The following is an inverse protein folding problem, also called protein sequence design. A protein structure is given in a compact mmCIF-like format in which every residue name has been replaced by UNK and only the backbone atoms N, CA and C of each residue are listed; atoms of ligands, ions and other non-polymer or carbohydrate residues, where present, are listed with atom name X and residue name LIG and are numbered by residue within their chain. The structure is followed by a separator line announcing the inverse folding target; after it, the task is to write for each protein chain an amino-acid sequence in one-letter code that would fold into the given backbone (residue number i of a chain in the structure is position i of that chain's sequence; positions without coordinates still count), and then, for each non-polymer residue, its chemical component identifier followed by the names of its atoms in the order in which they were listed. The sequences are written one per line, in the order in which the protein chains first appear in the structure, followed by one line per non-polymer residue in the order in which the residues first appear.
data_IF_665924438531
#
_entry.id   IF_665924438531
#
_cell.length_a   1.000
_cell.length_b   1.000
_cell.length_c   1.000
_cell.angle_alpha   90.00
_cell.angle_beta   90.00
_cell.angle_gamma   90.00
#
_symmetry.space_group_name_H-M   'P 1'
#
loop_
_entity.id
_entity.type
_entity.pdbx_description
1 polymer ?
#
# COMPACT_ATOMS: atom_id res chain seq x y z
N UNK A 1 16.80 -21.22 2.05
CA UNK A 1 15.40 -21.34 1.97
C UNK A 1 15.39 -19.88 1.37
N UNK A 2 14.85 -19.47 0.53
CA UNK A 2 14.32 -17.96 0.29
C UNK A 2 12.81 -17.49 1.05
N UNK A 3 12.82 -16.45 1.08
CA UNK A 3 11.54 -16.46 2.30
C UNK A 3 10.49 -16.33 1.65
N UNK A 4 8.91 -16.98 1.73
CA UNK A 4 7.98 -16.70 0.90
C UNK A 4 7.49 -14.92 0.68
N UNK A 5 7.95 -14.99 -0.75
CA UNK A 5 7.33 -13.52 -1.28
C UNK A 5 5.79 -13.23 -0.76
N UNK A 6 5.15 -12.20 -0.59
CA UNK A 6 3.89 -11.40 0.23
C UNK A 6 2.73 -11.64 -1.34
N UNK A 7 1.67 -12.03 -1.03
CA UNK A 7 0.60 -12.11 -2.18
C UNK A 7 -0.62 -11.69 -1.20
N UNK A 8 -1.79 -11.64 -2.09
CA UNK A 8 -3.18 -11.44 -1.66
C UNK A 8 -3.17 -9.74 -1.83
N UNK A 9 -3.94 -9.40 -0.37
CA UNK A 9 -4.51 -8.45 -0.55
C UNK A 9 -3.24 -7.29 0.79
N UNK A 10 -2.90 -6.42 0.40
CA UNK A 10 -2.37 -5.16 1.30
C UNK A 10 -2.57 -3.57 1.36
N UNK A 11 -2.93 -3.59 2.82
CA UNK A 11 -3.44 -2.14 2.62
C UNK A 11 -2.44 -1.22 2.83
N UNK A 12 -2.13 -0.14 1.78
CA UNK A 12 -1.25 1.07 2.07
C UNK A 12 -1.88 1.73 3.21
N UNK A 13 -1.60 1.38 4.36
CA UNK A 13 -2.10 1.75 5.89
C UNK A 13 -1.84 3.48 5.61
N UNK A 14 -3.17 4.25 6.42
CA UNK A 14 -3.40 5.28 6.82
C UNK A 14 -2.49 5.56 8.24
N UNK A 15 -1.77 6.64 8.02
CA UNK A 15 -0.63 6.87 9.04
C UNK A 15 -2.03 8.22 10.38
N UNK A 16 -2.08 7.42 11.36
CA UNK A 16 -2.64 8.64 12.31
C UNK A 16 -2.09 9.84 12.81
N UNK A 17 -2.90 11.19 12.81
CA UNK A 17 -1.67 12.00 13.66
C UNK A 17 -2.25 12.48 14.89
N UNK A 18 -1.53 12.86 15.48
CA UNK A 18 -2.10 13.69 17.12
C UNK A 18 -2.42 15.34 16.59
N UNK A 19 -2.81 15.76 17.44
CA UNK A 19 -3.37 17.31 17.49
C UNK A 19 -2.02 18.36 17.12
N UNK A 20 -0.98 17.79 17.25
CA UNK A 20 0.46 18.41 17.23
C UNK A 20 0.97 17.85 15.60
N UNK A 21 -0.03 16.92 14.81
CA UNK A 21 0.48 16.30 14.12
C UNK A 21 1.67 15.51 13.66
N UNK A 22 2.08 15.42 14.96
CA UNK A 22 3.02 14.12 15.39
C UNK A 22 2.54 12.57 14.46
N UNK A 23 3.00 11.83 14.54
CA UNK A 23 2.28 10.31 14.14
C UNK A 23 1.87 9.75 15.63
N UNK A 24 0.45 9.34 15.13
CA UNK A 24 0.27 8.74 16.43
C UNK A 24 0.41 7.26 16.62
N UNK A 25 1.48 6.57 16.85
CA UNK A 25 2.23 5.29 16.73
C UNK A 25 1.13 4.76 17.80
N UNK A 26 0.06 4.53 18.79
CA UNK A 26 -0.61 3.25 19.40
C UNK A 26 -1.76 3.78 18.55
N UNK A 27 -2.28 4.46 17.82
CA UNK A 27 -2.78 4.14 16.63
C UNK A 27 -2.99 3.27 15.69
N UNK A 28 -1.73 3.70 15.01
CA UNK A 28 -1.39 2.93 14.19
C UNK A 28 -1.11 1.50 14.18
N UNK A 29 -0.52 0.99 15.63
CA UNK A 29 0.12 -0.49 15.71
C UNK A 29 -1.45 -0.74 15.68
N UNK A 30 -2.33 -0.53 16.55
CA UNK A 30 -4.09 -1.17 16.42
C UNK A 30 -4.63 -1.38 15.65
N UNK A 31 -4.33 -0.26 14.29
CA UNK A 31 -5.21 -0.18 13.01
C UNK A 31 -4.34 -1.34 12.10
N UNK A 32 -2.82 -1.46 12.11
CA UNK A 32 -2.36 -2.86 12.17
C UNK A 32 -2.37 -3.93 12.24
N UNK A 33 -2.72 -4.22 13.53
CA UNK A 33 -3.29 -5.42 14.02
C UNK A 33 -4.71 -5.42 13.86
N UNK A 34 -5.62 -4.72 13.63
CA UNK A 34 -6.80 -5.13 12.68
C UNK A 34 -6.84 -5.17 11.36
N UNK A 35 -5.92 -5.08 11.04
CA UNK A 35 -6.15 -5.43 8.97
C UNK A 35 -4.99 -6.55 9.17
N UNK A 36 -4.22 -6.72 9.99
CA UNK A 36 -3.85 -8.73 9.54
C UNK A 36 -4.54 -9.66 10.18
N UNK A 37 -5.62 -9.10 11.36
CA UNK A 37 -6.48 -10.03 11.93
C UNK A 37 -7.67 -10.01 11.18
N UNK A 38 -7.37 -9.43 9.55
CA UNK A 38 -8.34 -9.51 8.65
C UNK A 38 -8.27 -10.31 7.45
N UNK A 39 -6.75 -10.97 7.81
CA UNK A 39 -5.95 -11.41 6.65
C UNK A 39 -5.42 -10.27 5.62
N UNK A 40 -5.35 -9.13 5.94
CA UNK A 40 -4.52 -7.98 4.91
C UNK A 40 -2.97 -8.02 5.65
N UNK A 41 -2.72 -8.24 4.30
CA UNK A 41 -0.47 -7.53 4.81
C UNK A 41 -0.53 -6.08 4.72
N UNK A 42 0.66 -5.46 5.08
CA UNK A 42 0.76 -4.21 5.42
C UNK A 42 1.71 -3.63 4.33
N UNK A 43 1.03 -2.62 3.44
CA UNK A 43 1.96 -1.26 2.34
C UNK A 43 2.12 -0.09 3.31
N UNK A 44 2.93 -0.38 4.71
CA UNK A 44 2.78 1.15 5.23
C UNK A 44 3.80 2.39 4.82
N UNK A 45 3.72 3.25 4.56
CA UNK A 45 4.33 4.59 3.97
C UNK A 45 3.91 4.68 2.22
N UNK A 46 3.31 4.30 1.90
CA UNK A 46 2.39 4.77 0.25
C UNK A 46 1.90 6.18 0.53
N UNK A 47 1.41 6.21 -0.71
CA UNK A 47 0.66 7.31 -0.97
C UNK A 47 -0.98 7.58 0.14
N UNK A 48 -1.34 7.22 0.00
CA UNK A 48 -2.34 6.62 1.51
C UNK A 48 -1.88 6.78 2.96
N UNK A 49 -0.59 6.50 3.28
CA UNK A 49 0.01 6.69 4.47
C UNK A 49 0.34 8.50 4.44
N UNK A 50 0.20 9.33 3.54
CA UNK A 50 0.80 10.22 3.34
C UNK A 50 2.54 10.48 3.43
N UNK A 51 2.70 9.07 3.29
CA UNK A 51 4.85 9.33 3.61
C UNK A 51 5.56 10.48 3.16
N UNK A 52 4.90 10.74 1.97
CA UNK A 52 5.78 12.86 1.88
C UNK A 52 5.53 14.02 2.41
N UNK A 53 4.65 13.60 3.53
CA UNK A 53 4.58 14.66 4.37
C UNK A 53 4.96 13.95 5.99
N UNK A 54 5.55 12.70 5.72
CA UNK A 54 6.60 11.84 6.80
C UNK A 54 8.11 11.91 6.41
N UNK A 55 8.89 12.88 7.32
CA UNK A 55 10.51 12.34 7.39
C UNK A 55 10.80 10.89 7.19
N UNK A 56 12.13 10.60 7.06
CA UNK A 56 12.88 9.48 7.27
C UNK A 56 12.88 8.90 8.19
N UNK A 57 13.05 10.09 9.42
CA UNK A 57 13.18 9.24 10.87
C UNK A 57 12.10 9.15 11.25
N UNK A 58 10.83 9.50 11.47
CA UNK A 58 9.61 8.89 11.47
C UNK A 58 9.06 7.94 10.69
N UNK A 59 9.68 7.90 9.67
CA UNK A 59 8.79 6.22 8.78
C UNK A 59 9.82 5.49 9.53
N UNK A 60 11.30 5.28 9.89
CA UNK A 60 12.32 4.35 10.45
C UNK A 60 11.56 4.31 11.72
N UNK A 61 10.98 5.00 12.65
CA UNK A 61 11.08 5.20 13.76
C UNK A 61 9.26 4.47 14.34
N UNK A 62 8.92 4.69 12.91
CA UNK A 62 7.41 3.70 13.22
C UNK A 62 7.27 2.74 12.90
N UNK A 63 8.51 2.32 11.72
CA UNK A 63 8.47 0.62 11.81
C UNK A 63 9.11 0.16 12.77
N UNK A 64 9.95 0.40 13.42
CA UNK A 64 10.82 0.01 14.66
C UNK A 64 9.65 0.04 15.75
N UNK A 65 8.86 0.77 16.21
CA UNK A 65 7.51 0.43 16.27
C UNK A 65 6.66 -0.60 16.46
N UNK A 66 6.54 -0.86 15.30
CA UNK A 66 5.75 -1.73 14.41
C UNK A 66 6.17 -3.39 14.83
N UNK A 67 7.57 -3.18 14.93
CA UNK A 67 8.52 -4.65 14.95
C UNK A 67 8.30 -4.98 16.24
N UNK A 68 8.36 -3.80 17.05
CA UNK A 68 8.41 -3.79 19.09
C UNK A 68 7.13 -4.22 19.54
N UNK A 69 6.28 -4.24 18.66
CA UNK A 69 4.65 -4.07 18.40
C UNK A 69 4.40 -5.71 18.30
N UNK A 70 5.04 -6.25 17.87
CA UNK A 70 5.12 -7.93 17.28
C UNK A 70 4.55 -8.10 16.13
N UNK A 71 4.54 -6.99 15.22
CA UNK A 71 4.02 -7.02 13.78
C UNK A 71 5.03 -7.94 12.84
N UNK A 72 4.20 -8.80 12.32
CA UNK A 72 5.15 -9.92 11.56
C UNK A 72 5.77 -9.07 10.41
N UNK A 73 7.33 -9.00 10.26
CA UNK A 73 7.72 -8.14 8.87
C UNK A 73 7.60 -8.65 8.01
N UNK A 74 7.41 -10.24 7.69
CA UNK A 74 7.03 -10.82 6.46
C UNK A 74 5.96 -10.23 6.09
N UNK A 75 5.19 -9.77 6.75
CA UNK A 75 3.77 -8.96 6.15
C UNK A 75 3.84 -7.88 5.72
N UNK A 76 4.59 -7.54 6.12
CA UNK A 76 5.11 -5.85 5.66
C UNK A 76 5.70 -5.30 4.35
N UNK A 77 5.78 -4.71 3.51
CA UNK A 77 6.36 -3.87 2.33
C UNK A 77 6.43 -2.25 2.55
N UNK A 78 7.09 -1.91 3.37
CA UNK A 78 6.61 -0.27 3.88
C UNK A 78 7.34 0.57 2.53
N UNK A 79 6.65 1.27 1.95
CA UNK A 79 7.29 2.56 1.58
C UNK A 79 8.68 2.81 1.09
N UNK A 80 9.36 2.95 0.65
CA UNK A 80 11.09 3.24 0.77
C UNK A 80 11.40 4.45 -0.57
N UNK A 81 10.75 4.17 -1.74
CA UNK A 81 10.73 5.68 -2.40
C UNK A 81 10.99 6.75 -1.72
N UNK A 82 11.87 7.58 -2.50
CA UNK A 82 12.14 9.37 -2.39
C UNK A 82 12.55 9.51 -3.65
N UNK A 83 13.25 11.11 -3.92
CA UNK A 83 13.69 11.76 -4.38
C UNK A 83 14.97 12.10 -4.57
N UNK A 84 15.63 11.59 -2.95
CA UNK A 84 16.92 11.46 -2.73
C UNK A 84 17.26 10.20 -2.79
N UNK A 85 18.70 9.55 -3.54
CA UNK A 85 18.78 8.53 -3.71
C UNK A 85 19.38 8.14 -2.12
N UNK A 86 20.63 9.28 -1.16
CA UNK A 86 20.89 8.34 0.02
C UNK A 86 19.58 8.28 1.00
N UNK A 87 18.32 9.10 1.03
CA UNK A 87 16.99 8.68 1.40
C UNK A 87 16.31 7.31 1.34
N UNK A 88 16.26 7.20 0.19
CA UNK A 88 15.69 6.18 -0.24
C UNK A 88 16.70 4.75 0.09
N UNK A 89 18.02 4.95 -0.23
CA UNK A 89 18.87 3.69 0.24
C UNK A 89 18.53 3.26 1.98
N UNK A 90 18.96 4.74 2.30
CA UNK A 90 18.74 4.55 4.08
C UNK A 90 17.36 3.63 4.78
N UNK A 91 16.27 4.23 4.16
CA UNK A 91 14.91 4.04 4.75
C UNK A 91 15.10 2.23 4.23
N UNK A 92 15.46 1.80 2.97
CA UNK A 92 15.36 0.93 2.46
C UNK A 92 16.25 -0.74 3.24
N UNK A 93 17.66 -0.33 3.62
CA UNK A 93 18.62 -0.21 4.13
C UNK A 93 17.99 -0.73 6.00
N UNK A 94 17.57 -0.22 6.26
CA UNK A 94 16.73 0.20 7.86
C UNK A 94 15.60 -1.15 7.54
N UNK A 95 15.05 -0.62 6.31
CA UNK A 95 13.56 -2.04 6.43
C UNK A 95 13.54 -3.30 6.20
N UNK A 96 15.09 -3.85 5.70
CA UNK A 96 15.78 -4.99 5.22
C UNK A 96 16.27 -5.21 6.88
N UNK A 97 16.93 -4.52 7.38
CA UNK A 97 17.14 -5.33 8.74
C UNK A 97 16.69 -6.01 9.50
N UNK A 98 15.48 -4.92 9.83
CA UNK A 98 14.22 -5.46 9.95
C UNK A 98 13.52 -6.85 9.76
N UNK A 99 13.91 -7.15 8.64
CA UNK A 99 13.19 -8.59 7.67
C UNK A 99 12.24 -8.33 7.26
N UNK A 100 11.46 -7.27 6.68
CA UNK A 100 10.62 -6.97 5.80
C UNK A 100 10.69 -7.93 4.91
N UNK A 101 9.23 -8.12 4.29
CA UNK A 101 8.74 -8.96 3.07
C UNK A 101 9.48 -8.59 2.34
N UNK A 102 9.43 -6.62 1.81
CA UNK A 102 9.86 -6.13 0.37
C UNK A 102 9.67 -4.96 1.01
N UNK A 103 10.31 -4.23 -0.07
CA UNK A 103 10.18 -2.58 0.27
C UNK A 103 9.23 -2.12 -1.10
N UNK A 104 8.31 -1.02 -1.03
CA UNK A 104 7.63 -0.97 -2.39
C UNK A 104 8.22 1.16 -3.14
N UNK A 105 8.91 0.87 -3.81
CA UNK A 105 9.29 1.88 -3.91
C UNK A 105 9.21 2.22 -5.50
N UNK A 106 8.44 4.24 -4.80
CA UNK A 106 8.11 5.15 -6.04
C UNK A 106 9.56 5.52 -6.80
N UNK A 107 9.50 5.60 -8.09
CA UNK A 107 10.32 6.82 -8.76
C UNK A 107 10.87 7.51 -8.19
N UNK A 108 12.05 8.74 -8.19
CA UNK A 108 11.78 9.84 -7.88
C UNK A 108 11.05 10.64 -8.99
N UNK A 109 10.73 11.29 -8.33
CA UNK A 109 9.02 11.83 -8.94
C UNK A 109 9.02 13.73 -9.09
N UNK A 110 9.79 14.32 -8.15
CA UNK A 110 9.98 16.03 -8.37
C UNK A 110 10.36 16.04 -9.94
N UNK A 111 11.72 15.67 -10.18
CA UNK A 111 11.68 16.33 -11.96
C UNK A 111 11.22 15.17 -12.88
N UNK A 112 10.54 16.21 -13.90
CA UNK A 112 9.48 15.37 -15.07
C UNK A 112 10.48 15.38 -16.24
N UNK A 113 9.96 14.59 -16.85
CA UNK A 113 10.70 14.50 -18.28
C UNK A 113 12.07 13.88 -17.98
N UNK A 114 12.66 13.00 -16.93
CA UNK A 114 13.89 12.08 -16.76
C UNK A 114 13.96 10.88 -17.78
N UNK A 115 14.83 11.36 -18.25
CA UNK A 115 15.66 10.32 -19.38
C UNK A 115 15.62 8.61 -18.67
N UNK A 116 15.09 7.80 -19.19
CA UNK A 116 14.84 6.15 -18.88
C UNK A 116 16.29 5.81 -17.92
N UNK A 117 17.44 6.27 -18.34
CA UNK A 117 18.60 6.11 -18.06
C UNK A 117 18.75 6.49 -16.59
N UNK A 118 17.97 7.42 -16.57
CA UNK A 118 18.26 8.84 -15.09
C UNK A 118 17.40 7.87 -13.98
N UNK A 119 16.49 6.81 -14.69
CA UNK A 119 15.81 5.94 -13.36
C UNK A 119 16.08 4.90 -13.42
N UNK A 120 16.91 4.50 -14.26
CA UNK A 120 17.59 2.87 -14.47
C UNK A 120 18.82 3.34 -13.08
N UNK A 121 19.31 4.12 -13.62
CA UNK A 121 21.05 4.61 -12.34
C UNK A 121 20.43 5.26 -11.17
N UNK A 122 19.08 5.48 -10.54
CA UNK A 122 18.54 5.64 -9.39
C UNK A 122 18.21 4.56 -8.80
N UNK A 123 17.40 3.69 -9.33
CA UNK A 123 17.39 2.13 -8.73
C UNK A 123 18.27 1.53 -8.33
N UNK A 124 19.08 1.56 -9.31
CA UNK A 124 20.61 0.61 -9.45
C UNK A 124 21.62 1.17 -8.34
N UNK A 125 21.75 2.50 -8.18
CA UNK A 125 22.36 3.40 -7.11
C UNK A 125 21.75 2.87 -5.83
N UNK A 126 20.61 2.36 -5.18
CA UNK A 126 19.85 2.16 -4.27
C UNK A 126 20.23 0.68 -3.93
N UNK A 127 19.65 0.51 -4.88
CA UNK A 127 20.20 -1.42 -5.04
C UNK A 127 21.88 -1.63 -4.00
N UNK A 128 22.85 -1.02 -4.93
CA UNK A 128 24.03 -1.20 -4.43
C UNK A 128 24.30 -0.20 -3.36
N UNK A 129 23.65 0.27 -2.51
CA UNK A 129 24.20 1.20 -1.57
C UNK A 129 23.18 -0.07 -0.57
N UNK A 130 22.36 -0.23 -0.42
CA UNK A 130 21.72 -1.12 0.06
C UNK A 130 22.58 -2.74 0.20
N UNK A 131 23.09 -3.31 -0.59
CA UNK A 131 23.77 -4.15 -0.30
C UNK A 131 23.97 -5.31 0.27
N UNK A 132 22.32 -6.00 0.12
CA UNK A 132 22.30 -6.43 1.06
C UNK A 132 20.98 -7.84 0.23
N UNK A 133 20.96 -8.96 -0.27
CA UNK A 133 20.73 -10.00 -1.10
C UNK A 133 19.10 -10.27 -0.56
N UNK A 134 18.92 -9.89 0.97
CA UNK A 134 17.49 -10.27 0.99
C UNK A 134 16.74 -9.01 0.85
N UNK A 135 17.13 -7.79 0.24
CA UNK A 135 16.48 -6.78 -0.33
C UNK A 135 15.66 -7.47 -1.54
N UNK A 136 14.11 -7.05 -1.50
CA UNK A 136 13.47 -7.04 -2.48
C UNK A 136 12.35 -5.63 -2.73
N UNK A 137 12.59 -5.36 -3.55
CA UNK A 137 12.11 -3.87 -4.31
C UNK A 137 11.18 -4.23 -5.28
N UNK A 138 9.76 -3.68 -4.96
CA UNK A 138 8.83 -3.88 -5.39
C UNK A 138 8.41 -2.43 -6.13
N UNK A 139 8.46 -2.25 -7.19
CA UNK A 139 8.68 -1.33 -8.10
C UNK A 139 7.44 -0.45 -8.02
N UNK A 140 6.91 0.71 -7.75
CA UNK A 140 5.76 1.53 -7.60
C UNK A 140 5.15 2.45 -8.70
N UNK A 141 4.41 1.63 -9.42
CA UNK A 141 4.21 2.35 -10.85
C UNK A 141 2.78 3.58 -10.62
N UNK A 142 3.04 4.74 -10.38
CA UNK A 142 1.80 5.49 -10.00
C UNK A 142 1.35 6.84 -11.44
N UNK A 143 1.66 6.73 -12.45
CA UNK A 143 1.79 7.81 -12.96
C UNK A 143 0.91 8.74 -12.93
N UNK A 144 -0.17 8.92 -12.54
CA UNK A 144 -1.56 10.15 -12.10
C UNK A 144 -1.14 10.89 -11.22
N UNK A 145 -0.30 10.16 -10.48
CA UNK A 145 0.59 11.10 -9.29
C UNK A 145 1.91 11.10 -9.10
N UNK A 146 2.63 10.52 -9.64
CA UNK A 146 4.50 10.80 -10.42
C UNK A 146 4.76 11.42 -11.03
N UNK A 147 3.57 11.24 -12.53
CA UNK A 147 4.02 11.88 -13.70
C UNK A 147 5.22 11.04 -14.65
N UNK A 148 6.39 10.05 -13.80
CA UNK A 148 7.06 9.70 -13.98
C UNK A 148 6.92 7.89 -14.17
N UNK A 149 6.81 7.73 -15.80
CA UNK A 149 6.36 6.20 -16.17
C UNK A 149 7.65 5.27 -15.20
N UNK A 150 6.96 3.78 -15.29
CA UNK A 150 7.98 3.06 -15.19
C UNK A 150 7.90 2.37 -16.55
N UNK A 151 8.52 1.96 -17.47
CA UNK A 151 8.17 1.14 -19.11
C UNK A 151 8.88 0.05 -18.64
N UNK A 152 8.29 -0.82 -19.77
CA UNK A 152 8.54 -2.46 -19.63
C UNK A 152 10.32 -2.52 -19.70
N UNK A 153 10.81 -2.12 -20.70
CA UNK A 153 12.10 -2.02 -21.01
C UNK A 153 12.95 -1.44 -20.04
N UNK A 154 12.64 -0.41 -18.93
CA UNK A 154 13.17 -0.21 -17.51
C UNK A 154 12.99 -1.55 -16.56
N UNK A 155 12.22 -1.92 -16.43
CA UNK A 155 11.37 -3.04 -15.77
C UNK A 155 12.49 -4.17 -16.33
N UNK A 156 13.10 -4.60 -17.45
CA UNK A 156 13.41 -5.39 -18.20
C UNK A 156 15.11 -5.74 -17.82
N UNK A 157 15.53 -4.09 -17.97
CA UNK A 157 16.79 -3.89 -17.51
C UNK A 157 17.33 -3.95 -15.91
N UNK A 158 16.11 -3.66 -15.30
CA UNK A 158 16.44 -3.93 -13.60
C UNK A 158 16.70 -5.17 -13.33
N UNK A 159 15.66 -6.21 -14.06
CA UNK A 159 15.70 -7.75 -13.68
C UNK A 159 16.50 -7.95 -13.88
N UNK A 160 17.31 -7.46 -15.60
CA UNK A 160 18.56 -8.17 -15.80
C UNK A 160 19.46 -7.71 -14.87
N UNK A 161 19.65 -6.62 -14.51
CA UNK A 161 20.85 -6.56 -13.46
C UNK A 161 20.80 -7.07 -12.28
N UNK A 162 19.37 -6.68 -11.93
CA UNK A 162 19.31 -7.21 -10.27
C UNK A 162 18.12 -8.43 -10.44
N UNK A 163 18.36 -9.52 -10.40
CA UNK A 163 17.60 -10.76 -10.77
C UNK A 163 16.82 -10.61 -9.10
N UNK A 164 17.55 -10.75 -8.25
CA UNK A 164 16.99 -11.56 -7.04
C UNK A 164 16.55 -10.30 -6.08
N UNK A 165 16.83 -9.24 -6.35
CA UNK A 165 16.34 -8.00 -5.68
C UNK A 165 15.00 -7.28 -6.13
N UNK A 166 15.18 -7.48 -7.37
CA UNK A 166 13.81 -6.60 -8.27
C UNK A 166 13.00 -7.65 -8.40
N UNK A 167 11.38 -7.42 -7.13
CA UNK A 167 10.83 -8.62 -6.98
C UNK A 167 9.78 -8.69 -7.71
N UNK A 168 9.32 -7.44 -7.74
CA UNK A 168 7.99 -6.92 -8.29
C UNK A 168 6.94 -5.77 -8.94
N UNK A 169 6.27 -5.39 -8.99
CA UNK A 169 5.63 -3.95 -8.52
C UNK A 169 3.89 -3.49 -7.88
N UNK A 170 3.72 -2.85 -8.06
CA UNK A 170 2.63 -2.30 -7.62
C UNK A 170 2.07 -1.17 -9.21
N UNK A 171 1.06 -1.92 -9.52
CA UNK A 171 0.97 -0.93 -10.77
C UNK A 171 -0.88 -0.57 -10.12
N UNK A 172 -0.48 1.18 -10.36
CA UNK A 172 -1.50 2.41 -9.79
C UNK A 172 -2.05 3.24 -10.82
N UNK A 173 -1.84 2.85 -12.45
CA UNK A 173 -2.01 3.51 -13.20
C UNK A 173 -3.31 3.48 -13.31
N UNK A 174 -3.93 2.39 -13.20
CA UNK A 174 -5.89 2.01 -13.22
C UNK A 174 -6.04 2.03 -14.60
N UNK A 175 -5.11 1.11 -15.47
CA UNK A 175 -4.78 0.80 -17.02
C UNK A 175 -4.57 -1.05 -16.75
N UNK A 176 -5.94 -1.34 -16.83
CA UNK A 176 -5.68 -2.92 -17.04
C UNK A 176 -5.08 -3.74 -17.63
N UNK A 177 -5.09 -3.08 -19.12
CA UNK A 177 -4.40 -3.17 -20.15
C UNK A 177 -2.83 -3.27 -20.14
N UNK A 178 -2.14 -1.91 -19.08
CA UNK A 178 -1.12 -2.15 -18.92
C UNK A 178 -0.65 -2.98 -18.12
N UNK A 179 -1.13 -3.34 -16.75
CA UNK A 179 -1.49 -4.63 -15.71
C UNK A 179 -0.75 -5.57 -15.93
N UNK A 180 -1.80 -6.33 -17.25
CA UNK A 180 -1.91 -7.35 -17.84
C UNK A 180 -0.95 -7.20 -18.64
N UNK A 181 -0.27 -6.57 -19.53
CA UNK A 181 1.08 -6.96 -20.41
C UNK A 181 2.23 -6.66 -19.15
N UNK A 182 2.07 -5.86 -18.25
CA UNK A 182 3.56 -6.45 -17.26
C UNK A 182 3.47 -7.65 -16.78
N UNK A 183 1.89 -8.35 -16.29
CA UNK A 183 2.53 -9.92 -15.99
C UNK A 183 2.79 -10.97 -16.74
N UNK A 184 2.04 -10.90 -17.96
CA UNK A 184 2.37 -11.49 -19.32
C UNK A 184 4.15 -11.26 -19.68
N UNK A 185 4.49 -10.31 -19.41
CA UNK A 185 6.31 -9.74 -19.69
C UNK A 185 6.85 -10.52 -19.13
N UNK A 186 6.25 -10.89 -17.35
CA UNK A 186 7.45 -11.17 -15.93
C UNK A 186 7.11 -11.52 -15.39
N UNK A 187 5.84 -12.18 -15.17
CA UNK A 187 5.90 -13.03 -13.83
C UNK A 187 6.11 -14.22 -13.94
N UNK A 188 5.99 -14.70 -15.23
CA UNK A 188 6.71 -15.97 -15.24
C UNK A 188 8.35 -16.23 -14.81
N UNK A 189 8.79 -15.26 -15.23
CA UNK A 189 10.77 -14.78 -14.53
C UNK A 189 10.59 -14.58 -13.01
N UNK A 190 9.43 -14.77 -12.43
CA UNK A 190 9.60 -14.57 -11.17
C UNK A 190 9.10 -12.96 -10.32
N UNK A 191 8.62 -12.13 -11.50
CA UNK A 191 8.36 -10.67 -11.04
C UNK A 191 6.91 -10.68 -10.70
N UNK A 192 6.46 -10.26 -9.63
CA UNK A 192 5.27 -10.10 -8.57
C UNK A 192 4.63 -8.87 -9.09
N UNK A 193 3.02 -9.00 -9.61
CA UNK A 193 2.25 -7.68 -9.80
C UNK A 193 1.16 -7.84 -9.28
N UNK A 194 0.98 -6.47 -8.29
CA UNK A 194 -0.13 -6.51 -7.89
C UNK A 194 -0.88 -5.44 -8.09
N UNK A 195 -2.24 -5.35 -8.27
CA UNK A 195 -3.07 -4.55 -9.29
C UNK A 195 -3.24 -3.30 -7.63
N UNK A 196 -2.86 -1.93 -7.89
CA UNK A 196 -3.28 -0.41 -7.50
C UNK A 196 -4.37 -0.38 -6.57
N UNK A 197 -5.33 -1.43 -7.11
CA UNK A 197 -6.99 -1.30 -6.74
C UNK A 197 -7.57 -2.79 -6.65
N UNK A 198 -8.56 -2.90 -5.92
CA UNK A 198 -9.33 -4.42 -6.08
C UNK A 198 -9.99 -4.33 -6.86
N UNK A 199 -10.82 -3.37 -7.87
CA UNK A 199 -11.61 -3.77 -8.86
C UNK A 199 -11.37 -4.76 -9.86
N UNK A 200 -9.90 -4.70 -10.53
CA UNK A 200 -9.81 -5.91 -11.27
C UNK A 200 -8.71 -6.71 -10.00
N UNK A 201 -9.01 -7.06 -8.96
CA UNK A 201 -8.17 -8.32 -8.07
C UNK A 201 -8.54 -9.54 -8.87
N UNK A 202 -9.56 -10.29 -9.01
CA UNK A 202 -9.63 -11.38 -9.59
C UNK A 202 -9.30 -12.03 -10.90
N UNK A 203 -9.45 -10.89 -12.18
CA UNK A 203 -8.66 -10.75 -13.33
C UNK A 203 -7.49 -10.60 -12.95
N UNK A 204 -6.84 -9.81 -12.34
CA UNK A 204 -5.05 -9.48 -12.38
C UNK A 204 -4.65 -11.25 -11.56
N UNK A 205 -5.69 -12.07 -10.45
CA UNK A 205 -5.04 -13.51 -10.21
C UNK A 205 -5.11 -14.37 -11.34
N UNK A 206 -6.12 -14.20 -11.81
CA UNK A 206 -6.12 -14.90 -13.58
C UNK A 206 -5.40 -14.68 -14.43
N UNK A 207 -4.73 -13.64 -14.87
CA UNK A 207 -3.94 -13.27 -15.89
C UNK A 207 -2.13 -14.08 -15.03
N UNK A 208 -2.01 -13.80 -13.53
CA UNK A 208 -0.57 -14.92 -12.97
C UNK A 208 -0.07 -14.04 -12.20
N UNK A 209 -0.85 -12.63 -11.72
CA UNK A 209 -0.17 -11.60 -10.93
C UNK A 209 -1.13 -12.07 -9.27
N UNK A 210 -0.23 -11.56 -8.78
CA UNK A 210 -0.37 -11.91 -7.28
C UNK A 210 -1.42 -11.38 -6.30
N UNK A 211 -2.29 -10.54 -6.37
CA UNK A 211 -3.38 -9.48 -5.63
C UNK A 211 -3.07 -7.90 -5.68
N UNK A 212 -3.23 -7.48 -4.69
CA UNK A 212 -3.74 -5.91 -4.90
C UNK A 212 -3.36 -5.39 -3.75
N UNK A 213 -2.88 -4.23 -4.08
CA UNK A 213 -2.59 -3.29 -2.73
C UNK A 213 -3.50 -2.03 -2.80
N UNK A 214 -4.66 -2.42 -2.19
CA UNK A 214 -5.49 -1.03 -2.45
C UNK A 214 -6.10 -0.45 -1.25
N UNK A 215 -6.19 0.81 -1.57
CA UNK A 215 -6.49 2.08 -0.56
C UNK A 215 -8.03 1.98 0.75
N UNK A 216 -8.91 1.42 -0.18
CA UNK A 216 -10.21 0.63 0.71
C UNK A 216 -9.72 -0.44 1.13
N UNK A 217 -8.79 -1.18 1.51
CA UNK A 217 -8.13 -2.33 2.26
C UNK A 217 -8.18 -1.50 3.62
N UNK A 218 -7.62 -0.74 3.81
CA UNK A 218 -8.05 -0.14 4.86
C UNK A 218 -9.59 0.34 5.83
N UNK A 219 -10.46 -0.20 4.71
CA UNK A 219 -11.53 -0.10 5.73
C UNK A 219 -12.24 -1.13 5.60
N UNK A 220 -12.29 -2.08 4.22
CA UNK A 220 -12.59 -3.43 4.06
C UNK A 220 -11.83 -4.41 3.73
N UNK A 221 -10.99 -4.90 4.84
CA UNK A 221 -9.45 -5.98 4.25
C UNK A 221 -9.92 -7.40 3.87
N UNK A 222 -10.88 -7.43 5.64
CA UNK A 222 -11.90 -8.75 5.20
C UNK A 222 -12.31 -9.62 4.39
N UNK A 223 -13.27 -8.42 3.60
CA UNK A 223 -13.87 -8.50 1.84
C UNK A 223 -13.39 -8.74 1.14
N UNK A 224 -12.07 -7.81 0.83
CA UNK A 224 -11.16 -8.19 -0.02
C UNK A 224 -10.28 -9.56 -0.10
N UNK A 225 -9.83 -9.82 0.98
CA UNK A 225 -9.16 -10.92 1.18
C UNK A 225 -10.12 -12.34 1.21
N UNK A 226 -11.53 -12.04 1.55
CA UNK A 226 -12.58 -13.27 1.25
C UNK A 226 -12.66 -13.58 -0.35
N UNK A 227 -12.95 -12.33 -1.14
CA UNK A 227 -12.88 -12.45 -2.39
C UNK A 227 -11.69 -13.07 -3.16
N UNK A 228 -10.15 -12.73 -3.02
CA UNK A 228 -9.48 -13.19 -3.06
C UNK A 228 -9.19 -15.16 -2.90
N UNK A 229 -9.20 -15.73 -2.01
CA UNK A 229 -9.67 -16.90 -1.14
C UNK A 229 -10.83 -17.30 -2.09
N UNK A 230 -12.33 -16.81 -2.74
CA UNK A 230 -13.00 -17.34 -3.01
C UNK A 230 -13.00 -17.59 -4.50
N UNK A 231 -11.86 -16.69 -5.36
CA UNK A 231 -11.23 -16.89 -6.84
C UNK A 231 -11.73 -18.42 -7.39
N UNK A 232 -12.01 -18.21 -8.27
CA UNK A 232 -12.52 -19.13 -9.36
C UNK A 232 -14.04 -19.78 -8.78
N UNK A 233 -14.79 -19.20 -8.12
CA UNK A 233 -16.07 -19.81 -7.30
C UNK A 233 -17.49 -18.60 -7.45
N UNK A 234 -18.58 -19.57 -7.79
CA UNK A 234 -19.90 -18.18 -8.04
C UNK A 234 -19.64 -16.96 -6.40
N UNK A 235 -19.16 -17.30 -5.71
CA UNK A 235 -19.27 -16.49 -4.31
C UNK A 235 -17.85 -15.08 -4.60
N UNK A 236 -16.86 -16.00 -5.00
CA UNK A 236 -15.81 -14.80 -5.72
C UNK A 236 -16.35 -14.13 -6.43
N UNK A 237 -17.18 -13.83 -7.88
CA UNK A 237 -17.78 -12.92 -8.33
C UNK A 237 -18.53 -12.12 -7.58
N UNK A 238 -19.33 -12.68 -6.67
CA UNK A 238 -20.30 -12.04 -6.04
C UNK A 238 -19.87 -11.10 -5.39
N UNK A 239 -18.58 -11.89 -4.45
CA UNK A 239 -18.13 -10.96 -3.65
C UNK A 239 -17.46 -9.60 -4.44
N UNK A 240 -16.63 -9.81 -5.62
CA UNK A 240 -15.96 -8.89 -6.61
C UNK A 240 -16.65 -7.66 -6.90
N UNK A 241 -18.04 -8.24 -6.88
CA UNK A 241 -18.94 -7.14 -7.12
C UNK A 241 -18.98 -6.01 -6.02
N UNK A 242 -19.35 -6.85 -5.03
CA UNK A 242 -19.89 -5.92 -3.60
C UNK A 242 -18.49 -5.28 -3.48
N UNK A 243 -17.46 -5.50 -3.60
CA UNK A 243 -15.84 -4.24 -2.91
C UNK A 243 -16.28 -3.73 -4.29
N UNK A 244 -16.69 -4.22 -5.67
CA UNK A 244 -16.53 -3.11 -6.27
C UNK A 244 -17.47 -1.49 -6.21
N UNK A 245 -18.73 -2.02 -5.63
CA UNK A 245 -19.41 -1.26 -4.56
C UNK A 245 -18.95 -0.15 -4.10
N UNK A 246 -18.65 -0.53 -2.39
CA UNK A 246 -17.60 0.44 -1.73
C UNK A 246 -16.52 0.96 -2.43
N UNK A 247 -15.91 0.11 -3.10
CA UNK A 247 -14.50 1.15 -4.22
C UNK A 247 -15.58 2.48 -4.81
N UNK A 248 -16.24 2.02 -5.51
CA UNK A 248 -17.10 3.21 -6.33
C UNK A 248 -17.82 3.98 -5.40
N UNK A 249 -18.34 3.71 -4.13
CA UNK A 249 -18.82 4.89 -2.93
C UNK A 249 -17.70 5.97 -3.07
N UNK A 250 -15.74 5.35 -2.61
CA UNK A 250 -15.09 5.97 -1.79
C UNK A 250 -14.11 6.55 -3.23
N UNK A 251 -14.39 6.02 -4.22
CA UNK A 251 -14.18 7.16 -5.57
C UNK A 251 -14.69 8.18 -5.61
N UNK A 252 -15.59 8.80 -4.95
CA UNK A 252 -16.76 9.91 -4.95
C UNK A 252 -15.77 11.19 -4.04
N UNK A 253 -14.72 10.60 -3.78
CA UNK A 253 -14.08 11.46 -2.20
C UNK A 253 -12.69 12.15 -2.30
N UNK A 254 -12.01 12.53 -1.66
CA UNK A 254 -11.01 12.78 -1.41
C UNK A 254 -10.36 11.35 -0.75
N UNK A 255 -9.49 10.68 -1.30
CA UNK A 255 -9.18 9.39 -0.68
C UNK A 255 -8.81 9.19 1.05
N UNK A 256 -7.72 9.79 0.81
CA UNK A 256 -7.23 10.24 2.00
C UNK A 256 -7.95 10.23 3.56
N UNK A 257 -8.35 11.73 2.98
CA UNK A 257 -9.37 12.25 4.64
C UNK A 257 -10.25 11.00 4.63
N UNK A 258 -11.16 10.69 3.25
CA UNK A 258 -12.52 10.08 3.14
C UNK A 258 -12.03 8.70 4.47
N UNK A 259 -10.89 7.68 4.01
CA UNK A 259 -10.61 6.38 4.66
C UNK A 259 -10.75 6.69 5.85
N UNK A 260 -9.78 8.11 6.52
CA UNK A 260 -9.63 8.03 8.07
C UNK A 260 -10.88 8.25 8.70
N UNK A 261 -11.86 9.30 7.96
CA UNK A 261 -13.29 9.59 8.32
C UNK A 261 -13.99 8.70 8.64
N UNK A 262 -13.86 7.26 7.64
CA UNK A 262 -14.81 6.13 7.57
C UNK A 262 -14.01 5.05 8.96
N UNK A 263 -13.24 5.45 9.09
CA UNK A 263 -12.41 4.60 10.55
C UNK A 263 -12.32 5.34 11.55
N UNK A 264 -12.39 6.95 11.46
CA UNK A 264 -12.93 6.93 12.66
C UNK A 264 -14.45 7.11 13.36
N UNK A 265 -15.15 7.15 11.96
CA UNK A 265 -16.56 6.48 12.37
C UNK A 265 -17.10 5.25 12.95
N UNK A 266 -16.60 4.17 12.21
CA UNK A 266 -16.95 2.61 12.64
C UNK A 266 -15.87 2.26 13.82
N UNK A 267 -15.12 3.32 13.80
CA UNK A 267 -13.63 2.98 14.99
C UNK A 267 -14.38 3.45 16.52
N UNK A 268 -15.07 4.53 16.38
CA UNK A 268 -16.06 5.59 17.18
C UNK A 268 -14.53 6.70 17.69
N UNK A 269 -13.94 6.72 17.06
CA UNK A 269 -12.21 7.51 17.37
C UNK A 269 -12.18 8.66 16.53
N UNK A 270 -12.41 10.11 16.92
CA UNK A 270 -12.51 11.15 15.91
C UNK A 270 -11.03 11.75 16.27
N UNK A 271 -10.05 11.02 16.63
CA UNK A 271 -8.88 12.09 16.63
C UNK A 271 -8.47 11.01 15.04
N UNK A 272 -8.75 10.05 13.93
CA UNK A 272 -8.88 9.65 12.90
C UNK A 272 -8.71 10.82 12.09
N UNK A 273 -9.45 11.83 12.17
CA UNK A 273 -9.82 12.82 10.89
C UNK A 273 -8.81 13.38 10.51
N UNK A 274 -7.40 13.64 11.85
CA UNK A 274 -6.47 14.55 11.39
C UNK A 274 -5.58 13.80 10.45
N UNK A 275 -5.26 14.97 9.14
CA UNK A 275 -3.96 15.19 7.87
C UNK A 275 -3.25 15.44 8.68
N UNK A 276 -2.15 15.80 7.63
CA UNK A 276 -1.25 16.43 7.40
C UNK A 276 -1.25 17.14 6.47
N UNK A 277 -1.23 18.67 6.17
CA UNK A 277 -1.19 19.86 5.61
C UNK A 277 -0.13 19.35 4.18
N UNK A 278 -0.77 19.53 2.81
CA UNK A 278 -1.74 20.20 2.90
C UNK A 278 -2.91 19.57 2.04
N UNK A 279 -2.84 18.45 2.82
CA UNK A 279 -3.94 17.61 3.00
C UNK A 279 -5.15 18.52 4.01
N UNK A 280 -6.16 18.50 3.93
CA UNK A 280 -7.74 18.78 4.59
C UNK A 280 -8.44 17.68 5.30
N UNK A 281 -8.82 17.49 6.30
CA UNK A 281 -10.14 16.72 6.63
C UNK A 281 -11.26 16.36 5.93
N UNK A 282 -11.93 15.69 5.59
CA UNK A 282 -13.03 15.33 4.97
C UNK A 282 -14.17 16.43 5.89
N UNK A 283 -14.98 17.18 5.27
CA UNK A 283 -16.21 17.54 6.56
C UNK A 283 -17.03 16.95 6.41
N UNK A 284 -17.82 17.66 7.69
CA UNK A 284 -19.03 16.21 8.79
C UNK A 284 -19.87 16.29 7.76
N UNK A 285 -20.37 16.98 6.39
CA UNK A 285 -21.43 16.94 5.80
C UNK A 285 -21.19 15.69 4.68
N UNK A 286 -20.19 16.04 4.26
CA UNK A 286 -19.40 15.13 3.21
C UNK A 286 -19.10 13.80 3.48
N UNK A 287 -18.08 13.46 4.75
CA UNK A 287 -18.27 12.61 5.46
C UNK A 287 -19.36 11.82 6.12
N UNK A 288 -20.45 12.37 6.35
CA UNK A 288 -22.03 11.84 6.50
C UNK A 288 -22.57 11.30 5.24
N UNK A 289 -22.80 11.92 4.19
CA UNK A 289 -23.09 11.41 2.90
C UNK A 289 -22.69 10.40 2.59
N UNK A 290 -20.94 10.51 2.55
CA UNK A 290 -20.42 8.98 2.66
C UNK A 290 -20.72 8.08 3.27
N UNK A 291 -20.76 8.02 4.74
CA UNK A 291 -21.51 6.84 5.47
C UNK A 291 -23.00 6.48 4.94
N UNK A 292 -23.41 7.66 4.81
CA UNK A 292 -24.89 7.02 4.60
C UNK A 292 -25.31 6.27 3.18
N UNK A 293 -23.96 5.99 2.10
CA UNK A 293 -23.62 5.81 0.97
C UNK A 293 -23.41 4.01 1.25
N UNK A 294 -22.05 4.23 2.26
CA UNK A 294 -21.15 2.54 2.67
C UNK A 294 -22.95 2.18 3.77
N UNK A 295 -23.29 2.61 4.25
CA UNK A 295 -24.70 1.96 5.13
C UNK A 295 -25.60 1.51 4.15
N UNK A 296 -26.24 2.29 2.89
CA UNK A 296 -27.43 1.44 2.29
C UNK A 296 -26.58 0.04 1.87
N UNK A 297 -25.56 -0.07 1.33
CA UNK A 297 -24.82 -1.10 0.94
C UNK A 297 -24.34 -2.06 1.90
N UNK A 298 -24.83 -2.04 3.10
CA UNK A 298 -24.77 -2.42 4.73
C UNK A 298 -22.93 -2.86 4.97
N UNK A 299 -22.58 -1.90 4.51
CA UNK A 299 -20.89 -1.65 5.33
C UNK A 299 -21.04 -1.75 6.50
N UNK A 300 -19.35 -2.68 6.73
CA UNK A 300 -19.44 -2.79 8.42
C UNK A 300 -17.84 -3.01 8.25
N UNK A 301 -17.00 -2.64 9.48
CA UNK A 301 -15.76 -2.84 9.60
C UNK A 301 -15.49 -3.31 11.08
N UNK A 302 -15.70 -5.11 11.35
CA UNK A 302 -16.19 -5.93 12.53
C UNK A 302 -14.52 -5.66 13.06
N UNK A 303 -14.70 -6.45 14.14
CA UNK A 303 -14.04 -5.76 15.01
C UNK A 303 -13.02 -4.44 15.17
N UNK A 304 -13.08 -3.82 14.38
CA UNK A 304 -12.42 -2.19 14.77
C UNK A 304 -12.32 -1.79 15.67
N UNK A 305 -13.97 -1.45 16.35
CA UNK A 305 -14.17 -0.81 17.16
C UNK A 305 -13.33 -1.21 18.73
N UNK A 306 -13.15 -2.64 18.93
CA UNK A 306 -12.34 -3.05 20.20
C UNK A 306 -10.99 -2.79 19.51
N UNK A 307 -10.30 -2.88 18.87
CA UNK A 307 -8.76 -2.85 18.27
C UNK A 307 -8.53 -1.22 18.59
N UNK A 308 -9.41 -0.48 18.05
CA UNK A 308 -8.95 1.39 18.55
C UNK A 308 -9.55 1.96 20.06
N UNK A 309 -10.15 0.61 20.60
CA UNK A 309 -10.50 1.20 22.33
C UNK A 309 -9.14 0.62 23.49
N UNK A 310 -8.57 -0.17 22.47
CA UNK A 310 -6.90 -1.02 23.19
C UNK A 310 -5.59 0.60 22.77
N UNK A 311 -5.88 1.14 21.79
CA UNK A 311 -4.76 1.89 21.78
C UNK A 311 -5.45 3.59 22.57
N UNK A 312 -6.67 3.35 22.92
CA UNK A 312 -6.87 4.80 23.54
C UNK A 312 -6.66 4.57 25.14
N UNK A 313 -6.09 3.90 25.78
CA UNK A 313 -5.42 3.44 27.08
C UNK A 313 -4.29 3.63 26.66
#
# INVERSE_FOLDING_TARGET
MAAARIKGVLSPVVTPFKRDLSPDVGRFIAHCKWLLSQDCGLAVFGTNSEANSISAKERMGLLDALVAAGIPTARMMPGTGACSITEAAEVSAHAVKLGVGGVLMLPPFYYKGVPEEGLFRFFSEVVQRVGDDRLRVYLYHIPPVSAVPITHKLVERLMKAYPQQIAGMKDSSDDWPHTKSMIDAFARDGFDVFSGNEKPVLENLKAGGVGCISATANINPGKIAETIKAYGTPEGDRLQAWINEVRGVMQGYVMIPALKYVIAHYGADAHWHAVRPPLVETDEKTGKDMIAKLDKLGFTMPGLKQAMAVAAE
#
